data_IF_971209422055
#
_entry.id   IF_971209422055
#
_cell.length_a   1.000
_cell.length_b   1.000
_cell.length_c   1.000
_cell.angle_alpha   90.00
_cell.angle_beta   90.00
_cell.angle_gamma   90.00
#
_symmetry.space_group_name_H-M   'P 1'
#
loop_
_entity.id
_entity.type
_entity.pdbx_description
1 polymer ?
#
# COMPACT_ATOMS: atom_id res chain seq x y z
N UNK A 1 29.35 -38.43 -33.93
CA UNK A 1 30.42 -37.68 -33.56
C UNK A 1 30.14 -36.38 -32.94
N UNK A 2 29.87 -36.21 -31.78
CA UNK A 2 29.03 -34.63 -31.77
C UNK A 2 29.53 -33.88 -30.54
N UNK A 3 30.09 -32.96 -31.52
CA UNK A 3 31.53 -31.62 -30.75
C UNK A 3 30.36 -30.93 -29.60
N UNK A 4 31.06 -31.35 -28.43
CA UNK A 4 30.59 -30.27 -27.43
C UNK A 4 31.58 -29.37 -27.86
N UNK A 5 31.21 -27.73 -28.02
CA UNK A 5 32.11 -26.71 -27.42
C UNK A 5 31.67 -26.29 -26.37
N UNK A 6 32.94 -26.87 -25.40
CA UNK A 6 33.10 -26.31 -23.90
C UNK A 6 33.43 -24.55 -23.91
N UNK A 7 31.85 -23.42 -23.95
CA UNK A 7 32.61 -21.98 -23.27
C UNK A 7 33.25 -21.94 -22.59
N UNK A 8 34.52 -22.08 -22.40
CA UNK A 8 35.33 -21.52 -21.23
C UNK A 8 35.42 -20.18 -21.21
N UNK A 9 34.64 -19.26 -20.03
CA UNK A 9 34.72 -18.47 -20.11
C UNK A 9 35.84 -17.76 -19.88
N UNK A 10 36.92 -16.69 -19.95
CA UNK A 10 38.12 -16.17 -19.67
C UNK A 10 38.33 -15.70 -18.75
N UNK A 11 39.44 -15.78 -18.09
CA UNK A 11 39.33 -15.48 -16.48
C UNK A 11 39.34 -13.72 -16.54
N UNK A 12 39.46 -13.30 -17.80
CA UNK A 12 38.75 -11.52 -17.29
C UNK A 12 37.22 -11.47 -17.44
N UNK A 13 36.58 -12.30 -17.84
CA UNK A 13 35.00 -12.09 -18.35
C UNK A 13 34.29 -12.96 -16.94
N UNK A 14 35.12 -13.98 -16.31
CA UNK A 14 34.86 -14.48 -15.09
C UNK A 14 34.97 -13.14 -14.11
N UNK A 15 35.80 -12.36 -14.34
CA UNK A 15 36.14 -11.13 -13.36
C UNK A 15 35.29 -10.27 -12.97
N UNK A 16 34.73 -9.89 -14.38
CA UNK A 16 33.25 -8.88 -14.98
C UNK A 16 32.01 -9.23 -14.36
N UNK A 17 32.22 -10.93 -14.76
CA UNK A 17 30.86 -11.12 -14.19
C UNK A 17 30.78 -11.28 -12.88
N UNK A 18 31.60 -11.68 -11.62
CA UNK A 18 31.79 -11.12 -10.77
C UNK A 18 31.41 -9.74 -9.93
N UNK A 19 32.25 -8.92 -10.55
CA UNK A 19 32.17 -8.08 -10.81
C UNK A 19 30.62 -7.06 -10.73
N UNK A 20 29.78 -7.73 -11.37
CA UNK A 20 28.73 -7.44 -11.59
C UNK A 20 27.77 -7.98 -10.68
N UNK A 21 28.01 -9.36 -10.24
CA UNK A 21 26.92 -9.92 -9.55
C UNK A 21 27.50 -9.40 -7.57
N UNK A 22 28.61 -8.68 -7.83
CA UNK A 22 28.31 -7.45 -6.47
C UNK A 22 27.80 -6.78 -6.71
N UNK A 23 27.51 -5.98 -7.57
CA UNK A 23 26.75 -5.28 -8.13
C UNK A 23 25.37 -4.78 -7.87
N UNK A 24 24.91 -6.74 -8.07
CA UNK A 24 23.44 -6.63 -7.93
C UNK A 24 22.83 -7.42 -6.64
N UNK A 25 24.05 -7.36 -5.47
CA UNK A 25 23.48 -7.09 -4.03
C UNK A 25 22.81 -6.01 -3.81
N UNK A 26 22.05 -5.60 -4.46
CA UNK A 26 20.88 -4.42 -3.92
C UNK A 26 20.92 -5.38 -2.44
N UNK A 27 20.58 -4.17 -1.26
CA UNK A 27 20.42 -4.18 0.08
C UNK A 27 18.46 -5.18 -0.03
N UNK A 28 18.54 -6.37 0.53
CA UNK A 28 17.26 -7.20 0.49
C UNK A 28 16.91 -6.32 1.75
N UNK A 29 16.28 -5.44 1.62
CA UNK A 29 15.00 -4.79 2.35
C UNK A 29 14.02 -5.68 3.17
N UNK A 30 14.26 -6.52 4.07
CA UNK A 30 13.41 -7.44 4.13
C UNK A 30 12.42 -6.28 5.09
N UNK A 31 11.61 -6.82 4.46
CA UNK A 31 10.09 -5.83 5.28
C UNK A 31 9.78 -6.85 6.74
N UNK A 32 10.07 -6.25 7.63
CA UNK A 32 9.80 -6.76 8.95
C UNK A 32 8.67 -6.52 9.10
N UNK A 33 7.69 -7.90 8.82
CA UNK A 33 6.61 -7.99 9.51
C UNK A 33 6.05 -7.59 10.86
N UNK A 34 7.07 -6.34 11.33
CA UNK A 34 7.01 -6.20 12.78
C UNK A 34 6.29 -4.74 12.84
N UNK A 35 5.82 -4.35 14.50
CA UNK A 35 5.22 -3.21 14.77
C UNK A 35 6.01 -3.01 16.02
N UNK A 36 6.24 -1.64 16.46
CA UNK A 36 6.93 -1.36 17.94
C UNK A 36 5.79 -1.13 18.98
N UNK A 37 5.88 -1.11 20.30
CA UNK A 37 5.04 -1.48 20.91
C UNK A 37 4.12 0.31 21.22
N UNK A 38 5.01 1.17 20.60
CA UNK A 38 4.97 2.34 20.93
C UNK A 38 4.25 2.64 19.61
N UNK A 39 4.47 2.55 18.50
CA UNK A 39 3.96 2.72 16.78
C UNK A 39 2.52 1.93 17.25
N UNK A 40 2.39 0.91 18.24
CA UNK A 40 0.96 0.54 18.34
C UNK A 40 -0.04 1.45 19.16
N UNK A 41 0.35 1.42 20.08
CA UNK A 41 0.08 2.94 21.02
C UNK A 41 -0.65 4.17 19.93
N UNK A 42 0.43 4.25 19.40
CA UNK A 42 0.12 5.82 18.49
C UNK A 42 -0.88 5.35 17.47
N UNK A 43 -0.87 4.10 16.78
CA UNK A 43 -1.94 3.59 15.97
C UNK A 43 -3.44 3.88 15.97
N UNK A 44 -3.19 3.14 18.03
CA UNK A 44 -4.20 3.18 18.06
C UNK A 44 -5.05 4.94 18.65
N UNK A 45 -3.86 5.75 19.11
CA UNK A 45 -4.32 6.72 19.68
C UNK A 45 -4.57 7.61 18.25
N UNK A 46 -4.01 7.15 17.22
CA UNK A 46 -4.59 8.07 15.54
C UNK A 46 -5.79 7.35 15.47
N UNK A 47 -6.59 6.67 16.40
CA UNK A 47 -7.68 6.20 15.98
C UNK A 47 -7.92 4.82 14.95
N UNK A 48 -6.92 4.21 14.35
CA UNK A 48 -6.62 3.17 13.57
C UNK A 48 -7.50 2.07 14.28
N UNK A 49 -8.18 1.35 13.01
CA UNK A 49 -8.46 0.12 13.76
C UNK A 49 -7.72 -1.36 13.93
N UNK A 50 -7.77 -2.21 14.29
CA UNK A 50 -6.90 -3.38 13.87
C UNK A 50 -6.48 -4.28 13.00
N UNK A 51 -7.51 -4.15 12.26
CA UNK A 51 -7.85 -4.56 10.58
C UNK A 51 -6.65 -3.60 9.40
N UNK A 52 -7.17 -2.57 9.92
CA UNK A 52 -5.84 -1.25 9.09
C UNK A 52 -4.27 -1.44 9.75
N UNK A 53 -4.38 -1.77 11.06
CA UNK A 53 -2.81 -1.82 11.87
C UNK A 53 -2.17 -3.15 11.31
N UNK A 54 -3.49 -4.23 10.93
CA UNK A 54 -3.08 -5.71 10.18
C UNK A 54 -2.63 -5.83 8.64
N UNK A 55 -3.53 -4.74 8.13
CA UNK A 55 -3.08 -4.54 6.88
C UNK A 55 -1.71 -3.83 6.62
N UNK A 56 -1.20 -2.66 7.59
CA UNK A 56 -0.28 -2.02 7.21
C UNK A 56 1.58 -2.20 7.32
N UNK A 57 0.78 -3.41 8.57
CA UNK A 57 2.29 -3.19 9.39
C UNK A 57 2.37 -4.82 9.51
N UNK A 58 1.36 -5.65 8.86
CA UNK A 58 0.99 -7.33 9.08
C UNK A 58 1.41 -7.91 7.59
N UNK A 59 0.68 -7.24 6.74
CA UNK A 59 0.75 -7.80 5.29
C UNK A 59 -0.48 -8.21 5.16
N UNK A 60 -1.76 -7.91 6.59
CA UNK A 60 -3.25 -8.75 6.12
C UNK A 60 -2.93 -10.05 7.11
N UNK A 61 -1.97 -10.19 7.29
CA UNK A 61 -1.79 -11.66 8.62
C UNK A 61 -2.44 -11.22 10.09
N UNK A 62 -3.44 -11.94 10.53
CA UNK A 62 -3.88 -11.30 11.99
C UNK A 62 -3.00 -12.77 13.12
N UNK A 63 -2.68 -13.40 12.51
CA UNK A 63 -1.64 -14.27 13.54
C UNK A 63 -0.49 -13.49 13.74
N UNK A 64 0.33 -12.89 12.78
CA UNK A 64 1.64 -12.55 13.45
C UNK A 64 1.25 -10.80 14.14
N UNK A 65 0.45 -10.22 13.94
CA UNK A 65 0.16 -9.29 15.21
C UNK A 65 -0.71 -10.07 16.22
N UNK A 66 -1.59 -10.66 16.66
CA UNK A 66 -1.83 -11.80 17.89
C UNK A 66 -0.72 -12.28 18.32
N UNK A 67 0.15 -12.51 17.37
CA UNK A 67 1.96 -13.19 17.70
C UNK A 67 2.74 -11.88 18.87
N UNK A 68 2.82 -10.77 18.27
CA UNK A 68 3.50 -9.64 18.26
C UNK A 68 2.92 -8.73 19.91
N UNK A 69 1.34 -8.87 19.73
CA UNK A 69 0.76 -8.32 20.72
C UNK A 69 1.00 -9.55 22.31
N UNK A 70 0.87 -10.89 21.73
CA UNK A 70 1.23 -11.63 22.76
C UNK A 70 3.22 -11.86 23.47
N UNK A 71 3.57 -11.22 22.35
CA UNK A 71 5.59 -10.84 22.76
C UNK A 71 4.91 -9.59 23.91
N UNK A 72 4.16 -8.63 23.88
CA UNK A 72 4.23 -7.34 24.82
C UNK A 72 2.94 -7.95 25.73
N UNK A 73 2.30 -9.11 25.59
CA UNK A 73 1.65 -9.57 26.75
C UNK A 73 -0.02 -9.00 26.86
N UNK A 74 -0.35 -8.79 25.96
CA UNK A 74 -1.73 -7.87 25.81
C UNK A 74 -2.33 -9.14 24.83
N UNK A 75 -3.51 -9.55 25.26
CA UNK A 75 -4.40 -10.11 24.43
C UNK A 75 -5.33 -9.36 23.60
N UNK A 76 -5.47 -10.66 22.40
CA UNK A 76 -6.28 -9.65 21.47
C UNK A 76 -7.99 -9.22 22.11
N UNK A 77 -8.40 -9.24 22.70
CA UNK A 77 -9.38 -8.85 23.90
C UNK A 77 -8.85 -7.88 24.20
N UNK A 78 -7.92 -7.36 24.97
CA UNK A 78 -7.44 -6.06 25.76
C UNK A 78 -7.39 -5.22 24.70
N UNK A 79 -6.68 -5.86 23.62
CA UNK A 79 -5.99 -4.25 22.84
C UNK A 79 -7.04 -4.25 21.55
N UNK A 80 -8.20 -4.84 21.68
CA UNK A 80 -9.54 -4.59 20.81
C UNK A 80 -10.47 -3.25 22.16
N UNK A 81 -10.44 -3.81 23.56
CA UNK A 81 -11.01 -2.84 24.76
C UNK A 81 -10.48 -1.77 24.39
N UNK A 82 -8.89 -1.46 24.50
CA UNK A 82 -8.16 -0.73 24.40
C UNK A 82 -8.21 0.66 23.27
N UNK A 83 -8.51 -0.23 21.57
CA UNK A 83 -8.72 0.42 20.46
C UNK A 83 -10.53 1.05 20.73
N UNK A 84 -11.11 0.34 21.47
CA UNK A 84 -12.57 0.92 21.22
C UNK A 84 -12.19 2.39 23.02
N UNK A 85 -11.93 1.73 23.89
CA UNK A 85 -11.68 2.95 24.83
C UNK A 85 -11.53 4.01 24.29
N UNK A 86 -10.05 3.99 23.40
CA UNK A 86 -9.96 5.39 22.84
C UNK A 86 -10.67 5.86 22.07
N UNK A 87 -11.44 5.30 21.52
CA UNK A 87 -12.52 5.78 20.14
C UNK A 87 -13.52 6.32 20.53
N UNK A 88 -13.85 5.63 21.87
CA UNK A 88 -14.78 6.29 23.13
C UNK A 88 -14.46 7.58 23.56
N UNK A 89 -13.37 7.69 23.90
CA UNK A 89 -12.57 8.70 24.25
C UNK A 89 -12.52 10.15 23.29
N UNK A 90 -12.36 10.12 22.46
CA UNK A 90 -12.68 11.03 21.08
C UNK A 90 -14.12 11.21 20.35
N UNK A 91 -15.48 10.60 21.40
CA UNK A 91 -16.31 11.44 21.28
C UNK A 91 -16.40 12.71 21.58
N UNK A 92 -16.28 13.52 19.79
CA UNK A 92 -16.67 14.96 20.01
C UNK A 92 -18.30 15.38 19.43
N UNK A 93 -18.51 16.44 20.61
CA UNK A 93 -20.27 16.74 20.50
C UNK A 93 -20.46 17.96 19.53
N UNK A 94 -21.76 17.77 18.96
CA UNK A 94 -22.44 18.46 18.03
C UNK A 94 -21.88 19.85 18.12
N UNK A 95 -22.05 20.33 19.05
CA UNK A 95 -21.67 22.07 19.16
C UNK A 95 -20.43 22.58 18.98
N UNK A 96 -19.25 21.21 19.59
CA UNK A 96 -17.67 21.60 19.39
C UNK A 96 -17.42 21.41 17.91
N UNK A 97 -17.96 20.55 17.44
CA UNK A 97 -18.04 20.17 15.57
C UNK A 97 -18.43 21.72 15.11
N UNK A 98 -19.41 22.09 15.33
CA UNK A 98 -19.97 23.18 14.21
C UNK A 98 -18.66 24.57 15.06
N UNK A 99 -18.36 24.88 16.19
CA UNK A 99 -17.65 25.78 16.50
C UNK A 99 -16.25 25.70 15.29
N UNK A 100 -16.14 24.56 15.32
CA UNK A 100 -14.84 24.38 14.16
C UNK A 100 -15.18 24.08 12.78
N UNK A 101 -16.33 24.33 12.70
CA UNK A 101 -16.52 24.51 11.41
C UNK A 101 -16.92 26.16 10.81
N UNK A 102 -16.99 26.97 12.00
CA UNK A 102 -17.48 28.23 11.88
C UNK A 102 -15.66 28.97 12.14
N UNK A 103 -15.14 28.35 12.54
CA UNK A 103 -13.50 28.68 12.88
C UNK A 103 -12.90 28.01 11.35
N UNK A 104 -13.66 27.95 10.22
CA UNK A 104 -13.30 27.65 8.94
C UNK A 104 -12.50 25.91 8.76
N UNK A 105 -12.41 25.45 9.58
CA UNK A 105 -12.13 24.42 9.39
C UNK A 105 -13.20 22.43 8.65
N UNK A 106 -12.63 22.61 7.71
CA UNK A 106 -13.47 21.79 6.04
C UNK A 106 -13.11 20.28 7.45
N UNK A 107 -14.59 19.28 6.73
CA UNK A 107 -14.92 17.91 7.40
C UNK A 107 -13.81 17.07 7.53
N UNK A 108 -12.87 16.74 6.52
CA UNK A 108 -11.91 15.96 6.66
C UNK A 108 -10.95 16.81 7.43
N UNK A 109 -10.93 17.72 7.67
CA UNK A 109 -9.25 18.41 8.56
C UNK A 109 -10.05 18.05 10.24
N UNK A 110 -11.65 18.10 10.54
CA UNK A 110 -11.76 17.98 11.30
C UNK A 110 -11.89 16.26 11.91
N UNK A 111 -12.27 15.55 11.10
CA UNK A 111 -12.55 14.04 11.18
C UNK A 111 -10.82 13.63 11.36
N UNK A 112 -9.62 14.11 10.74
CA UNK A 112 -8.25 13.62 10.96
C UNK A 112 -7.71 14.10 12.36
N UNK A 113 -8.21 15.11 12.83
CA UNK A 113 -7.58 15.43 13.86
C UNK A 113 -8.63 14.71 15.08
N UNK A 114 -9.06 14.35 14.91
CA UNK A 114 -10.12 13.40 15.85
C UNK A 114 -9.59 12.06 16.12
N UNK A 115 -8.87 11.56 14.61
CA UNK A 115 -8.20 10.09 14.54
C UNK A 115 -9.36 9.42 13.87
N UNK A 116 -11.06 9.79 13.73
CA UNK A 116 -11.96 9.36 13.41
C UNK A 116 -11.89 8.65 12.47
N UNK A 117 -12.38 7.66 12.01
CA UNK A 117 -12.76 7.10 10.67
C UNK A 117 -13.82 7.39 10.33
N UNK A 118 -13.93 6.75 8.54
CA UNK A 118 -14.76 7.82 7.89
C UNK A 118 -16.18 7.33 8.37
N UNK A 119 -16.13 5.96 8.33
CA UNK A 119 -17.85 5.52 8.94
C UNK A 119 -18.49 5.86 10.36
N UNK A 120 -17.53 5.92 11.11
CA UNK A 120 -18.12 6.33 12.56
C UNK A 120 -18.14 7.87 12.37
N UNK A 121 -17.18 8.60 11.47
CA UNK A 121 -17.77 10.28 11.83
C UNK A 121 -18.94 10.56 11.18
N UNK A 122 -19.33 9.92 9.89
CA UNK A 122 -20.61 9.85 8.79
C UNK A 122 -21.72 9.95 9.65
N UNK A 123 -21.67 8.69 10.13
CA UNK A 123 -22.70 8.32 11.42
C UNK A 123 -23.13 9.04 12.87
N UNK A 124 -21.67 9.60 13.11
CA UNK A 124 -22.61 11.02 14.07
C UNK A 124 -23.18 12.12 13.25
N UNK A 125 -22.52 12.02 12.44
CA UNK A 125 -23.18 13.88 11.85
C UNK A 125 -24.56 13.41 11.06
N UNK A 126 -24.82 11.98 10.94
CA UNK A 126 -26.12 11.57 10.53
C UNK A 126 -27.29 11.59 12.32
N UNK A 127 -26.34 11.13 13.24
CA UNK A 127 -27.27 11.05 14.52
C UNK A 127 -27.33 12.56 14.79
N UNK A 128 -27.00 13.71 14.48
CA UNK A 128 -26.94 14.98 14.67
C UNK A 128 -28.10 15.73 13.96
N UNK A 129 -27.94 14.67 12.53
CA UNK A 129 -29.47 15.76 11.37
C UNK A 129 -28.17 16.41 10.32
N UNK A 130 -27.17 17.09 10.18
CA UNK A 130 -25.69 17.33 9.87
C UNK A 130 -25.39 17.02 8.61
N UNK A 131 -25.57 15.67 8.32
CA UNK A 131 -24.74 15.17 7.55
C UNK A 131 -24.91 15.77 5.35
N UNK A 132 -26.07 16.23 5.59
CA UNK A 132 -26.28 16.85 4.29
C UNK A 132 -25.50 18.70 4.44
N UNK A 133 -24.79 19.37 3.37
CA UNK A 133 -24.38 20.11 3.25
C UNK A 133 -25.34 21.38 3.76
N UNK A 134 -26.81 21.25 3.37
CA UNK A 134 -27.80 22.40 3.54
C UNK A 134 -28.34 22.35 5.16
N UNK A 135 -27.99 20.86 5.37
CA UNK A 135 -29.03 20.81 7.16
C UNK A 135 -27.34 21.60 8.01
N UNK A 136 -25.87 21.63 7.46
CA UNK A 136 -24.89 22.01 8.30
C UNK A 136 -24.65 23.44 8.38
N UNK A 137 -25.37 23.95 6.63
CA UNK A 137 -24.90 25.18 6.73
C UNK A 137 -26.33 26.27 7.17
N UNK A 138 -27.36 25.64 7.55
CA UNK A 138 -28.76 26.29 8.56
C UNK A 138 -28.32 25.60 9.80
N UNK A 139 -27.46 24.97 10.43
CA UNK A 139 -27.47 25.37 12.09
C UNK A 139 -26.08 26.04 12.40
N UNK A 140 -24.67 26.12 11.08
CA UNK A 140 -24.02 27.49 11.46
C UNK A 140 -24.64 28.49 11.46
N UNK A 141 -25.34 28.89 10.43
CA UNK A 141 -26.30 30.19 10.18
C UNK A 141 -26.81 30.28 11.52
N UNK A 142 -27.10 29.32 12.68
CA UNK A 142 -28.27 30.01 13.93
C UNK A 142 -27.69 30.06 15.06
N UNK A 143 -25.76 29.21 14.51
CA UNK A 143 -24.76 29.97 15.88
C UNK A 143 -24.04 31.20 15.52
N UNK A 144 -23.93 31.56 13.90
CA UNK A 144 -23.49 33.34 14.42
C UNK A 144 -24.31 33.92 14.92
N UNK A 145 -23.97 34.31 16.03
CA UNK A 145 -24.31 35.66 16.48
C UNK A 145 -24.90 36.37 15.59
N UNK A 146 -26.20 36.83 15.30
CA UNK A 146 -27.01 37.82 14.31
C UNK A 146 -26.59 39.21 14.95
N UNK A 147 -26.08 39.82 14.01
CA UNK A 147 -25.69 41.38 14.22
C UNK A 147 -26.92 41.61 14.69
N UNK A 148 -27.27 42.23 15.75
CA UNK A 148 -28.19 43.44 15.80
C UNK A 148 -28.44 44.21 15.46
N UNK A 149 -29.69 43.93 14.63
CA UNK A 149 -30.85 44.85 13.66
C UNK A 149 -30.75 46.23 14.46
N UNK A 150 -30.28 46.87 13.60
CA UNK A 150 -30.67 48.45 14.94
C UNK A 150 -31.77 48.70 14.63
N UNK A 151 -32.25 48.94 16.05
CA UNK A 151 -33.79 48.78 16.42
C UNK A 151 -33.93 49.43 17.50
N UNK A 152 -33.39 50.59 18.13
CA UNK A 152 -33.21 51.11 19.81
C UNK A 152 -34.63 51.91 19.68
N UNK A 153 -35.37 51.36 20.89
CA UNK A 153 -35.96 52.29 21.77
C UNK A 153 -35.39 53.65 22.27
N UNK A 154 -35.77 54.49 22.08
CA UNK A 154 -35.11 55.69 22.51
C UNK A 154 -34.81 56.08 24.37
N UNK A 155 -35.07 54.75 25.00
CA UNK A 155 -34.31 54.70 26.15
C UNK A 155 -33.54 54.01 26.84
N UNK A 156 -32.64 53.36 26.25
CA UNK A 156 -31.37 52.81 25.79
C UNK A 156 -30.43 53.67 25.56
N UNK A 157 -30.85 54.50 24.71
CA UNK A 157 -29.70 55.72 24.48
C UNK A 157 -29.30 56.47 25.34
N UNK A 158 -29.55 56.99 26.66
CA UNK A 158 -29.27 57.67 27.80
C UNK A 158 -28.36 56.96 28.16
N UNK A 159 -28.71 56.02 28.71
CA UNK A 159 -28.30 55.10 29.99
C UNK A 159 -26.66 54.40 28.92
N UNK A 160 -26.54 54.33 27.64
CA UNK A 160 -25.81 54.14 27.23
C UNK A 160 -24.33 54.99 27.00
N UNK A 161 -24.82 56.35 27.48
CA UNK A 161 -23.93 57.47 27.31
C UNK A 161 -23.33 57.58 28.46
N UNK A 162 -24.37 57.60 29.88
CA UNK A 162 -23.48 57.68 30.58
C UNK A 162 -22.62 56.26 31.23
N UNK A 163 -22.52 55.32 30.73
CA UNK A 163 -21.47 54.21 30.55
C UNK A 163 -20.45 54.33 29.47
N UNK A 164 -20.69 55.14 28.26
CA UNK A 164 -19.41 55.43 27.20
C UNK A 164 -18.70 56.46 27.80
N UNK A 165 -18.97 57.72 28.87
CA UNK A 165 -18.07 58.03 29.23
C UNK A 165 -17.18 57.65 30.47
N UNK A 166 -17.66 56.79 31.34
CA UNK A 166 -17.00 55.94 32.13
C UNK A 166 -15.88 54.74 31.43
N UNK A 167 -16.25 54.49 29.99
CA UNK A 167 -15.32 53.67 29.41
C UNK A 167 -14.20 54.43 28.54
N UNK A 168 -14.48 55.72 28.02
CA UNK A 168 -13.44 56.71 27.71
C UNK A 168 -12.79 56.81 28.03
N UNK A 169 -12.52 56.95 29.32
CA UNK A 169 -11.62 56.83 30.39
C UNK A 169 -10.52 55.87 30.09
N UNK A 170 -10.70 54.37 30.63
CA UNK A 170 -11.01 53.14 30.34
C UNK A 170 -9.95 52.83 28.62
N UNK A 171 -10.62 53.53 27.62
CA UNK A 171 -10.09 52.87 26.03
C UNK A 171 -8.92 54.02 26.03
N UNK A 172 -8.88 55.05 26.78
CA UNK A 172 -7.18 55.52 26.18
C UNK A 172 -5.52 55.08 25.58
N UNK A 173 -5.52 53.81 26.42
CA UNK A 173 -4.11 53.06 26.70
C UNK A 173 -3.98 51.83 25.07
N UNK A 174 -5.15 51.78 24.29
CA UNK A 174 -4.90 51.02 23.36
C UNK A 174 -5.68 51.72 21.91
N UNK A 175 -5.11 53.01 21.21
CA UNK A 175 -4.73 53.64 20.33
C UNK A 175 -3.48 52.94 19.49
N UNK A 176 -3.53 51.73 18.89
CA UNK A 176 -2.63 51.52 17.69
C UNK A 176 -3.49 52.24 16.83
N UNK A 177 -2.35 53.10 16.01
CA UNK A 177 -2.65 54.25 14.79
C UNK A 177 -3.54 53.65 14.02
N UNK A 178 -4.30 53.55 13.23
CA UNK A 178 -3.99 53.09 12.04
C UNK A 178 -3.36 52.74 11.18
N UNK A 179 -2.37 53.69 11.21
CA UNK A 179 -0.61 53.82 10.62
C UNK A 179 -0.01 52.42 10.89
N UNK A 180 -0.33 51.94 11.99
CA UNK A 180 0.39 50.96 12.62
C UNK A 180 -0.40 49.97 12.21
N UNK A 181 -1.80 49.64 12.43
CA UNK A 181 -2.58 48.80 11.93
C UNK A 181 -1.91 48.29 10.17
N UNK A 182 -2.10 49.44 9.28
CA UNK A 182 -2.03 49.40 7.96
C UNK A 182 -0.18 48.39 7.71
N UNK A 183 0.59 49.35 8.15
CA UNK A 183 2.10 48.69 8.06
C UNK A 183 2.03 47.26 8.61
N UNK A 184 1.25 46.82 9.54
CA UNK A 184 1.66 45.13 10.20
C UNK A 184 0.90 44.46 8.96
N UNK A 185 -0.11 44.98 8.61
CA UNK A 185 -0.91 44.16 7.35
C UNK A 185 -0.43 43.85 6.26
N UNK A 186 0.20 45.59 5.72
CA UNK A 186 1.46 45.41 4.93
C UNK A 186 2.78 44.50 4.99
N UNK A 187 3.30 44.40 6.14
CA UNK A 187 4.24 43.73 6.59
C UNK A 187 3.58 41.99 6.67
N UNK A 188 2.83 41.88 7.01
CA UNK A 188 1.66 40.35 6.95
C UNK A 188 2.13 40.12 5.28
N UNK A 189 1.19 40.66 4.41
CA UNK A 189 0.88 40.20 3.15
C UNK A 189 2.32 40.47 2.22
N UNK A 190 3.19 41.37 2.97
CA UNK A 190 4.89 41.15 2.01
C UNK A 190 5.37 39.39 2.25
N UNK A 191 5.15 39.30 3.32
CA UNK A 191 5.68 38.13 4.26
C UNK A 191 5.02 36.76 3.72
N UNK A 192 3.87 36.79 3.34
CA UNK A 192 2.99 35.41 2.42
C UNK A 192 3.51 35.59 1.15
N UNK A 193 3.33 37.04 0.45
CA UNK A 193 3.56 37.42 -0.75
C UNK A 193 5.20 36.07 -0.87
N UNK A 194 6.25 36.30 0.02
CA UNK A 194 7.59 35.83 -0.07
C UNK A 194 7.24 34.13 -0.13
N UNK A 195 6.34 33.75 0.70
CA UNK A 195 6.18 32.63 1.24
C UNK A 195 5.39 31.62 0.05
N UNK A 196 4.17 32.13 -0.36
CA UNK A 196 3.75 31.75 -1.71
C UNK A 196 4.47 31.62 -2.88
N UNK A 197 5.49 32.73 -2.87
CA UNK A 197 6.64 32.63 -4.19
C UNK A 197 7.53 30.96 -3.99
N UNK A 198 7.84 31.21 -2.71
CA UNK A 198 8.95 30.00 -2.33
C UNK A 198 8.11 28.76 -2.59
N UNK A 199 6.68 28.76 -2.09
CA UNK A 199 5.93 27.08 -2.56
C UNK A 199 5.85 27.08 -3.82
N UNK A 200 5.59 28.40 -4.85
CA UNK A 200 5.32 28.21 -5.62
C UNK A 200 6.84 27.33 -6.87
N UNK A 201 7.58 27.78 -6.10
CA UNK A 201 9.11 27.30 -6.42
C UNK A 201 9.96 26.16 -5.83
N UNK A 202 9.08 26.10 -4.96
CA UNK A 202 8.87 24.83 -4.48
C UNK A 202 8.01 23.27 -5.63
N UNK A 203 6.96 23.69 -5.49
CA UNK A 203 5.98 22.69 -6.45
C UNK A 203 6.62 22.58 -7.41
N UNK A 204 7.16 23.41 -8.48
CA UNK A 204 8.24 23.44 -9.62
C UNK A 204 8.98 22.63 -9.61
N UNK A 205 10.08 22.19 -8.61
CA UNK A 205 10.74 21.81 -8.60
C UNK A 205 10.74 20.52 -7.93
N UNK A 206 9.35 19.71 -7.66
CA UNK A 206 8.75 18.59 -7.65
C UNK A 206 8.24 17.85 -8.76
N UNK A 207 7.65 19.05 -9.35
CA UNK A 207 6.91 18.50 -11.20
C UNK A 207 8.24 18.08 -11.63
N UNK A 208 9.25 18.91 -11.90
CA UNK A 208 10.49 18.85 -12.62
C UNK A 208 10.99 17.70 -12.18
N UNK A 209 11.48 17.30 -10.90
CA UNK A 209 11.58 15.90 -10.42
C UNK A 209 10.83 14.74 -10.80
N UNK A 210 9.69 14.80 -10.43
CA UNK A 210 8.23 14.16 -11.13
C UNK A 210 8.52 13.32 -12.32
N UNK A 211 8.67 14.57 -13.02
CA UNK A 211 8.58 14.36 -14.66
C UNK A 211 9.83 13.63 -15.22
N UNK A 212 11.30 13.47 -14.76
CA UNK A 212 12.08 13.21 -14.36
C UNK A 212 12.41 11.60 -13.61
N UNK A 213 11.18 11.27 -13.18
CA UNK A 213 11.61 9.87 -12.66
C UNK A 213 10.35 8.92 -13.42
N UNK A 214 9.10 9.61 -13.99
CA UNK A 214 8.23 9.16 -14.78
C UNK A 214 8.91 8.94 -16.04
N UNK A 215 9.86 9.21 -16.70
CA UNK A 215 10.60 9.33 -17.80
C UNK A 215 11.69 8.25 -17.59
N UNK A 216 12.29 8.30 -16.30
CA UNK A 216 13.26 7.27 -16.12
C UNK A 216 12.53 5.83 -15.77
N UNK A 217 10.79 5.73 -15.61
CA UNK A 217 10.38 4.24 -15.11
C UNK A 217 9.96 3.68 -16.88
N UNK A 218 9.89 5.02 -17.24
CA UNK A 218 9.13 4.38 -19.29
C UNK A 218 10.36 3.75 -19.81
N UNK A 219 11.90 4.47 -19.44
CA UNK A 219 13.00 3.78 -19.92
C UNK A 219 13.27 2.32 -19.97
N UNK A 220 12.99 2.55 -17.93
CA UNK A 220 12.89 0.91 -17.64
C UNK A 220 12.17 -0.04 -17.98
N UNK A 221 10.91 0.13 -18.22
CA UNK A 221 9.53 -0.85 -18.91
C UNK A 221 10.22 -1.08 -20.28
N UNK A 222 10.44 0.30 -21.15
CA UNK A 222 11.18 -0.59 -22.25
C UNK A 222 12.53 -1.02 -22.44
N UNK A 223 13.18 -1.28 -21.86
CA UNK A 223 14.46 -2.08 -21.47
C UNK A 223 14.29 -3.09 -21.05
N UNK A 224 12.74 -3.39 -20.08
CA UNK A 224 12.80 -4.60 -19.58
C UNK A 224 12.14 -5.44 -20.83
N UNK A 225 11.11 -4.52 -21.38
CA UNK A 225 10.39 -5.24 -22.67
C UNK A 225 11.34 -6.07 -23.92
N UNK A 226 12.07 -5.11 -24.13
CA UNK A 226 13.03 -5.51 -25.09
C UNK A 226 14.06 -6.73 -24.31
N UNK A 227 14.20 -6.95 -23.52
CA UNK A 227 14.61 -7.89 -22.41
C UNK A 227 13.93 -9.00 -22.69
N UNK A 228 12.96 -8.75 -22.74
CA UNK A 228 11.75 -9.94 -22.11
C UNK A 228 11.31 -10.47 -23.50
N UNK A 229 11.76 -9.83 -24.51
CA UNK A 229 11.26 -10.04 -26.10
C UNK A 229 12.81 -10.63 -26.43
N UNK A 230 13.90 -10.14 -25.80
CA UNK A 230 15.25 -10.98 -26.35
C UNK A 230 15.33 -12.01 -25.58
N UNK A 231 14.76 -12.32 -24.14
CA UNK A 231 14.45 -13.91 -23.74
C UNK A 231 13.50 -14.63 -24.78
N UNK A 232 12.05 -13.96 -25.32
CA UNK A 232 11.43 -14.91 -25.58
C UNK A 232 12.12 -15.00 -27.47
N UNK A 233 12.98 -14.53 -28.17
CA UNK A 233 13.35 -15.04 -29.31
C UNK A 233 14.68 -15.32 -29.15
N UNK A 234 15.05 -15.69 -28.07
CA UNK A 234 16.20 -16.98 -28.14
C UNK A 234 15.67 -18.08 -28.44
N UNK A 235 14.31 -18.61 -29.00
CA UNK A 235 13.66 -19.31 -29.96
C UNK A 235 14.63 -19.85 -31.11
N UNK A 236 15.35 -20.13 -31.29
CA UNK A 236 16.07 -21.10 -32.38
C UNK A 236 14.98 -22.36 -32.26
N UNK A 237 14.15 -22.44 -33.47
CA UNK A 237 13.27 -23.25 -34.45
C UNK A 237 12.32 -23.46 -33.67
N UNK A 238 10.94 -24.11 -34.40
CA UNK A 238 9.79 -24.18 -33.60
C UNK A 238 9.14 -25.00 -32.85
N UNK A 239 10.12 -25.00 -32.00
CA UNK A 239 9.95 -25.85 -30.20
C UNK A 239 9.77 -24.45 -29.12
N UNK A 240 8.38 -24.77 -28.94
CA UNK A 240 7.67 -24.37 -27.44
C UNK A 240 9.09 -25.06 -26.22
N UNK A 241 9.45 -23.97 -26.18
CA UNK A 241 10.15 -24.43 -24.64
C UNK A 241 9.92 -23.34 -23.37
N UNK A 242 9.56 -24.64 -22.87
CA UNK A 242 9.23 -24.01 -21.27
C UNK A 242 10.15 -24.61 -20.61
N UNK A 243 10.34 -23.26 -19.58
CA UNK A 243 11.60 -23.00 -18.69
C UNK A 243 10.77 -23.24 -17.21
N UNK A 244 10.77 -23.95 -16.77
CA UNK A 244 11.03 -24.48 -15.35
C UNK A 244 11.62 -24.26 -14.28
N UNK A 245 11.61 -23.18 -13.34
CA UNK A 245 12.56 -23.07 -12.33
C UNK A 245 12.53 -24.46 -11.40
N UNK A 246 13.70 -25.07 -11.07
CA UNK A 246 13.97 -26.06 -9.89
C UNK A 246 14.36 -25.44 -8.70
N UNK A 247 13.16 -25.43 -7.43
CA UNK A 247 13.34 -24.75 -5.97
C UNK A 247 14.28 -25.96 -5.95
N UNK A 248 14.94 -25.73 -4.67
CA UNK A 248 15.61 -25.91 -3.19
C UNK A 248 14.64 -27.00 -2.77
N UNK A 249 14.28 -27.68 -2.88
CA UNK A 249 14.17 -29.43 -2.03
C UNK A 249 12.68 -28.93 -1.07
N UNK A 250 11.45 -29.28 -1.35
CA UNK A 250 10.45 -29.47 -0.69
C UNK A 250 10.59 -31.36 -0.29
N UNK A 251 9.39 -31.21 0.78
CA UNK A 251 9.53 -32.74 1.32
C UNK A 251 8.41 -33.45 0.18
N UNK A 252 9.05 -34.83 -0.21
CA UNK A 252 8.48 -35.36 -1.28
C UNK A 252 7.41 -35.95 -1.05
N UNK A 253 6.72 -36.11 -0.11
CA UNK A 253 5.55 -36.29 0.76
C UNK A 253 4.23 -34.95 0.53
N UNK A 254 4.84 -33.91 0.59
CA UNK A 254 3.84 -32.90 0.73
C UNK A 254 3.83 -32.44 -0.62
N UNK A 255 4.81 -32.89 -1.86
CA UNK A 255 4.28 -32.58 -3.11
C UNK A 255 3.46 -33.60 -3.33
N UNK A 256 3.62 -34.76 -2.49
CA UNK A 256 2.63 -36.21 -3.66
C UNK A 256 1.38 -35.32 -3.05
N UNK A 257 0.71 -34.99 -2.17
CA UNK A 257 -0.69 -34.58 -1.77
C UNK A 257 -1.16 -32.84 -2.72
N UNK A 258 0.15 -32.08 -2.78
CA UNK A 258 -0.42 -31.25 -3.58
C UNK A 258 -0.64 -31.56 -5.12
N UNK A 259 -0.03 -32.55 -6.01
CA UNK A 259 0.08 -33.18 -7.44
C UNK A 259 -1.41 -33.59 -7.10
N UNK A 260 -1.83 -34.41 -6.22
CA UNK A 260 -3.29 -34.70 -6.12
C UNK A 260 -4.45 -33.92 -6.37
N UNK A 261 -4.05 -32.83 -5.08
CA UNK A 261 -4.85 -32.01 -5.55
C UNK A 261 -4.83 -30.58 -6.61
N UNK A 262 -4.19 -30.78 -7.08
CA UNK A 262 -3.77 -29.99 -8.75
C UNK A 262 -4.89 -30.92 -9.67
N UNK A 263 -4.21 -32.03 -9.76
CA UNK A 263 -5.49 -33.21 -10.82
C UNK A 263 -6.85 -33.11 -10.26
N UNK A 264 -7.13 -32.79 -9.44
CA UNK A 264 -8.60 -32.82 -8.76
C UNK A 264 -9.10 -31.42 -9.37
N UNK A 265 -8.35 -30.22 -9.03
CA UNK A 265 -8.56 -29.06 -9.44
C UNK A 265 -8.65 -28.33 -11.24
N UNK A 266 -7.75 -29.69 -11.84
CA UNK A 266 -7.12 -29.66 -13.35
C UNK A 266 -9.16 -30.63 -13.68
N UNK A 267 -9.58 -31.36 -13.46
CA UNK A 267 -10.43 -32.17 -13.48
C UNK A 267 -11.84 -31.87 -13.61
N UNK A 268 -11.59 -30.99 -12.23
CA UNK A 268 -13.27 -30.05 -12.28
C UNK A 268 -13.20 -28.61 -12.91
N UNK A 269 -12.24 -27.91 -13.16
CA UNK A 269 -12.02 -27.27 -14.86
C UNK A 269 -12.22 -27.57 -16.05
N UNK A 270 -11.75 -28.49 -16.16
CA UNK A 270 -12.11 -29.17 -17.55
C UNK A 270 -13.87 -29.86 -17.93
N UNK A 271 -13.97 -30.20 -16.70
CA UNK A 271 -15.49 -30.91 -16.53
C UNK A 271 -16.61 -29.12 -16.78
N UNK A 272 -16.05 -28.62 -16.53
CA UNK A 272 -17.12 -27.30 -16.54
C UNK A 272 -17.54 -26.64 -17.75
N UNK A 273 -18.97 -26.59 -18.09
CA UNK A 273 -19.40 -26.72 -19.67
C UNK A 273 -19.01 -25.47 -20.19
N UNK A 274 -18.21 -24.74 -19.83
CA UNK A 274 -17.36 -23.25 -20.00
C UNK A 274 -16.38 -23.65 -19.93
N UNK A 275 -15.26 -23.67 -21.12
CA UNK A 275 -14.11 -24.41 -21.14
C UNK A 275 -13.11 -23.05 -20.79
N UNK A 276 -13.00 -22.43 -19.79
CA UNK A 276 -12.19 -21.34 -19.79
C UNK A 276 -10.47 -21.84 -19.98
N UNK A 277 -10.05 -21.61 -21.09
CA UNK A 277 -8.65 -22.26 -21.88
C UNK A 277 -7.67 -21.68 -21.06
N UNK A 278 -7.71 -20.26 -20.30
CA UNK A 278 -6.35 -19.66 -19.83
C UNK A 278 -6.83 -20.19 -18.13
N UNK A 279 -7.48 -20.35 -17.93
CA UNK A 279 -7.70 -21.03 -16.51
C UNK A 279 -7.05 -22.54 -16.49
N UNK A 280 -7.83 -23.68 -17.37
CA UNK A 280 -7.20 -24.68 -18.00
C UNK A 280 -5.76 -24.98 -18.06
N UNK A 281 -4.96 -24.13 -18.65
CA UNK A 281 -3.48 -23.90 -18.71
C UNK A 281 -2.74 -23.56 -17.94
N UNK A 282 -3.40 -22.25 -16.70
CA UNK A 282 -2.60 -21.74 -15.82
C UNK A 282 -2.45 -23.10 -14.51
N UNK A 283 -3.62 -24.20 -14.53
CA UNK A 283 -4.19 -25.29 -13.63
C UNK A 283 -2.89 -26.28 -14.27
N UNK A 284 -2.85 -26.41 -15.29
CA UNK A 284 -1.68 -27.57 -16.31
C UNK A 284 -0.42 -27.23 -15.86
N UNK A 285 -0.04 -25.69 -15.92
CA UNK A 285 1.21 -25.39 -15.53
C UNK A 285 1.99 -25.64 -14.47
N UNK A 286 0.66 -25.24 -12.95
CA UNK A 286 1.06 -25.66 -12.29
C UNK A 286 0.81 -27.11 -11.39
N UNK A 287 0.20 -27.71 -12.13
CA UNK A 287 0.48 -29.42 -11.93
C UNK A 287 1.75 -29.71 -12.76
N UNK A 288 2.58 -28.96 -13.74
CA UNK A 288 3.64 -29.33 -14.14
C UNK A 288 4.88 -29.12 -13.46
N UNK A 289 4.34 -27.72 -12.75
CA UNK A 289 5.62 -27.30 -11.57
C UNK A 289 5.75 -27.99 -10.60
N UNK A 290 4.25 -28.49 -10.28
CA UNK A 290 4.38 -29.60 -8.85
C UNK A 290 5.17 -31.15 -9.35
N UNK A 291 4.89 -31.36 -10.43
CA UNK A 291 5.61 -33.01 -10.87
C UNK A 291 7.13 -32.26 -10.70
N UNK A 292 7.68 -31.41 -11.39
CA UNK A 292 9.24 -31.47 -11.05
C UNK A 292 9.27 -30.99 -9.84
N UNK A 293 8.81 -30.21 -8.70
CA UNK A 293 9.30 -30.28 -7.43
C UNK A 293 9.67 -31.16 -6.70
N UNK A 294 8.08 -32.65 -7.06
CA UNK A 294 8.09 -34.26 -6.49
C UNK A 294 9.13 -34.77 -6.92
N UNK A 295 9.85 -34.65 -8.44
CA UNK A 295 11.16 -35.65 -8.90
C UNK A 295 12.25 -34.91 -8.17
N UNK A 296 12.23 -33.26 -8.10
CA UNK A 296 13.32 -32.98 -7.29
C UNK A 296 13.56 -32.96 -6.36
N UNK A 297 12.58 -33.20 -5.04
CA UNK A 297 12.41 -34.14 -3.99
C UNK A 297 13.14 -35.17 -3.59
N UNK A 298 12.17 -36.09 -4.09
CA UNK A 298 12.43 -37.54 -4.60
C UNK A 298 14.21 -37.85 -4.62
N UNK A 299 14.22 -37.12 -6.26
CA UNK A 299 16.05 -37.56 -6.14
C UNK A 299 17.16 -36.67 -5.39
N UNK A 300 16.41 -35.67 -4.28
CA UNK A 300 17.82 -35.22 -3.45
C UNK A 300 17.66 -35.88 -1.81
N UNK A 301 16.33 -36.52 -2.01
CA UNK A 301 16.55 -37.86 -0.76
C UNK A 301 16.72 -38.95 -1.18
N UNK A 302 17.26 -39.40 -2.75
CA UNK A 302 18.35 -40.22 -3.23
C UNK A 302 19.33 -40.23 -3.54
N UNK A 303 19.58 -38.61 -3.02
CA UNK A 303 21.10 -38.40 -3.37
C UNK A 303 21.57 -36.75 -2.27
N UNK A 304 21.34 -37.46 -1.11
CA UNK A 304 21.63 -36.06 0.16
C UNK A 304 23.01 -35.41 -0.10
N UNK A 305 23.08 -34.34 0.15
CA UNK A 305 23.76 -33.53 -0.31
C UNK A 305 24.72 -33.03 -1.44
N UNK A 306 23.92 -33.80 -2.35
CA UNK A 306 24.41 -32.99 -4.41
C UNK A 306 23.53 -32.20 -4.61
N UNK A 307 23.45 -31.63 -5.75
CA UNK A 307 22.63 -30.83 -6.34
C UNK A 307 22.31 -31.84 -7.84
N UNK A 308 20.96 -31.55 -7.44
CA UNK A 308 19.84 -33.04 -7.91
C UNK A 308 19.63 -32.25 -9.65
N UNK A 309 19.68 -30.60 -9.52
CA UNK A 309 19.30 -30.35 -11.16
C UNK A 309 19.54 -30.68 -12.08
N UNK A 310 21.03 -31.36 -12.53
CA UNK A 310 21.35 -32.45 -13.46
C UNK A 310 20.79 -33.59 -13.33
N UNK A 311 20.31 -34.11 -12.44
CA UNK A 311 19.29 -35.33 -12.50
C UNK A 311 18.10 -35.40 -12.79
N UNK A 312 17.73 -34.11 -12.29
CA UNK A 312 16.20 -33.77 -12.68
C UNK A 312 15.97 -33.46 -14.34
N UNK A 313 17.42 -32.52 -14.61
CA UNK A 313 17.27 -32.45 -16.39
C UNK A 313 17.32 -33.45 -17.11
N UNK A 314 17.97 -34.63 -16.89
CA UNK A 314 18.74 -35.85 -17.61
C UNK A 314 17.29 -36.64 -17.29
N UNK A 315 16.27 -36.85 -16.37
CA UNK A 315 15.45 -37.14 -15.89
C UNK A 315 13.95 -36.86 -17.34
N UNK A 316 14.42 -35.58 -17.11
CA UNK A 316 12.46 -34.71 -18.49
C UNK A 316 13.08 -35.08 -19.53
N UNK A 317 14.77 -34.87 -20.19
CA UNK A 317 15.29 -34.79 -21.66
C UNK A 317 15.25 -36.63 -21.69
N UNK A 318 15.42 -37.61 -20.94
CA UNK A 318 14.94 -39.07 -20.97
C UNK A 318 13.82 -39.33 -21.38
N UNK A 319 12.64 -38.63 -20.98
CA UNK A 319 11.03 -38.65 -20.88
C UNK A 319 10.81 -38.28 -22.16
N UNK A 320 11.36 -37.06 -22.26
CA UNK A 320 10.84 -36.34 -23.66
C UNK A 320 11.19 -37.05 -24.89
N UNK A 321 12.06 -37.37 -24.53
CA UNK A 321 12.68 -38.34 -25.78
C UNK A 321 11.93 -39.40 -26.28
N UNK A 322 11.37 -40.52 -25.31
CA UNK A 322 11.06 -41.19 -25.51
C UNK A 322 9.47 -40.71 -25.50
N UNK A 323 9.24 -40.05 -25.39
CA UNK A 323 7.62 -39.52 -25.76
C UNK A 323 7.48 -39.32 -26.92
N UNK A 324 8.45 -38.37 -27.65
CA UNK A 324 8.74 -38.10 -28.80
C UNK A 324 9.01 -39.74 -29.82
N UNK A 325 9.98 -40.26 -29.73
CA UNK A 325 9.59 -41.67 -30.05
C UNK A 325 8.49 -42.57 -30.57
N UNK A 326 7.86 -42.27 -29.06
CA UNK A 326 6.13 -43.01 -29.18
C UNK A 326 5.22 -42.23 -30.25
N UNK A 327 5.28 -40.86 -30.11
CA UNK A 327 4.60 -40.22 -31.08
C UNK A 327 4.90 -40.08 -32.29
N UNK A 328 6.03 -40.72 -32.77
CA UNK A 328 6.21 -40.49 -34.64
C UNK A 328 6.25 -41.88 -34.92
N UNK A 329 6.31 -43.02 -33.91
CA UNK A 329 5.90 -44.07 -34.36
C UNK A 329 4.36 -44.30 -34.77
N UNK A 330 3.65 -43.75 -34.01
CA UNK A 330 2.20 -43.71 -33.91
C UNK A 330 1.58 -42.51 -34.84
N UNK A 331 2.06 -42.06 -35.39
CA UNK A 331 2.14 -41.08 -37.14
C UNK A 331 3.00 -41.97 -37.97
N UNK A 332 3.90 -42.92 -38.02
CA UNK A 332 3.92 -43.29 -39.01
C UNK A 332 3.16 -44.55 -39.15
N UNK A 333 2.67 -45.25 -38.39
CA UNK A 333 1.60 -46.09 -38.29
C UNK A 333 0.14 -46.07 -38.72
N UNK A 334 -0.08 -44.93 -38.95
CA UNK A 334 -1.52 -44.11 -39.47
C UNK A 334 -1.50 -44.08 -40.40
#
# INVERSE_FOLDING_TARGET
MTNYREYKLTPTELAAYEKKLKSLETPRVQWRRNMSFDQFQQALADGRSMEDITLKHFNNDPRELRKQLRDWGITMGEAIELAKAKAKEVEITKEKYLQRRLAGEGRSTIMRSLGLSTTVFYRQLREWGIQEPDAEDRELELMVPVEPAKGIDQRVAEQLEQKAEARENASAEQKETGDEILQRVEQRAADQEKELANLRAASALWEAERARKDERIKQLEDTLSMMKRSAAYGVKGNDVSLSIPIPSVAIANAERTRIYAAVEALSDGVEAADIDRERVMSELFDLLQRTVNFITADLAELHPGKNVAGYVREFFAYYNNRHMEIVTAQQEAG
#
